data_IF_595794314633
#
_entry.id   IF_595794314633
#
_cell.length_a   1.000
_cell.length_b   1.000
_cell.length_c   1.000
_cell.angle_alpha   90.00
_cell.angle_beta   90.00
_cell.angle_gamma   90.00
#
_symmetry.space_group_name_H-M   'P 1'
#
loop_
_entity.id
_entity.type
_entity.pdbx_description
1 polymer ?
#
# COMPACT_ATOMS: atom_id res chain seq x y z
N UNK A 1 7.99 23.38 14.12
CA UNK A 1 7.08 24.04 13.30
C UNK A 1 7.55 24.73 12.34
N UNK A 2 6.59 24.19 11.44
CA UNK A 2 6.97 25.01 10.17
C UNK A 2 6.95 26.50 10.26
N UNK A 3 7.82 27.54 9.25
CA UNK A 3 7.06 28.92 9.18
C UNK A 3 6.15 29.04 8.41
N UNK A 4 5.60 30.59 8.46
CA UNK A 4 4.25 30.59 7.72
C UNK A 4 4.40 30.67 6.53
N UNK A 5 5.19 31.21 5.59
CA UNK A 5 5.92 31.23 3.98
C UNK A 5 5.89 29.35 3.56
N UNK A 6 6.33 28.96 4.35
CA UNK A 6 6.95 27.60 3.97
C UNK A 6 5.46 26.24 4.43
N UNK A 7 4.53 26.69 5.00
CA UNK A 7 3.66 26.08 5.30
C UNK A 7 2.75 26.51 4.30
N UNK A 8 2.55 27.67 3.65
CA UNK A 8 1.69 27.99 2.67
C UNK A 8 2.01 27.23 1.29
N UNK A 9 3.76 27.06 1.08
CA UNK A 9 4.29 26.61 -0.26
C UNK A 9 4.19 25.05 -0.09
N UNK A 10 4.06 24.63 1.32
CA UNK A 10 3.85 23.10 1.63
C UNK A 10 2.22 22.82 1.45
N UNK A 11 1.72 23.66 1.96
CA UNK A 11 0.02 23.50 1.49
C UNK A 11 -0.41 23.31 0.05
N UNK A 12 0.29 24.15 -0.97
CA UNK A 12 0.26 23.88 -2.07
C UNK A 12 0.48 22.98 -2.43
N UNK A 13 1.93 22.66 -2.46
CA UNK A 13 2.58 21.32 -2.43
C UNK A 13 1.43 19.94 -2.35
N UNK A 14 0.82 19.89 -1.11
CA UNK A 14 0.27 18.52 -0.98
C UNK A 14 -1.43 18.74 -1.89
N UNK A 15 -1.47 20.00 -1.75
CA UNK A 15 -2.90 19.87 -2.92
C UNK A 15 -2.58 19.46 -3.76
N UNK A 16 -1.39 20.06 -4.45
CA UNK A 16 -1.27 18.94 -6.16
C UNK A 16 -0.84 17.95 -6.09
N UNK A 17 -0.79 17.35 -4.72
CA UNK A 17 0.30 16.37 -4.92
C UNK A 17 -0.65 15.39 -4.47
N UNK A 18 -2.52 15.69 -3.51
CA UNK A 18 -3.42 14.58 -3.90
C UNK A 18 -4.95 14.82 -4.24
N UNK A 19 -4.45 16.15 -5.34
CA UNK A 19 -5.61 16.37 -6.87
C UNK A 19 -6.02 15.32 -7.42
N UNK A 20 -7.06 15.58 -8.25
CA UNK A 20 -7.62 14.62 -9.10
C UNK A 20 -7.92 13.51 -8.71
N UNK A 21 -8.09 13.07 -7.40
CA UNK A 21 -9.06 11.90 -6.55
C UNK A 21 -7.84 11.23 -6.06
N UNK A 22 -6.46 11.46 -6.35
CA UNK A 22 -4.91 10.55 -5.87
C UNK A 22 -5.37 11.14 -3.98
N UNK A 23 -5.43 9.69 -3.30
CA UNK A 23 -5.77 9.54 -1.95
C UNK A 23 -4.27 8.95 -1.33
N UNK A 24 -3.58 8.12 -2.36
CA UNK A 24 -2.38 7.64 -1.98
C UNK A 24 -1.08 8.11 -1.94
N UNK A 25 0.07 8.35 -1.78
CA UNK A 25 1.15 9.40 -2.53
C UNK A 25 2.54 8.99 -1.40
N UNK A 26 3.46 8.47 -2.41
CA UNK A 26 5.17 8.48 -1.49
C UNK A 26 5.26 9.81 -1.58
N UNK A 27 5.50 10.22 -0.61
CA UNK A 27 6.59 11.57 -0.10
C UNK A 27 7.56 11.96 0.84
N UNK A 28 8.89 12.59 0.50
CA UNK A 28 9.77 12.95 1.44
C UNK A 28 9.85 14.04 2.50
N UNK A 29 9.50 13.32 3.64
CA UNK A 29 9.33 14.22 4.50
C UNK A 29 9.91 15.01 5.53
N UNK A 30 10.64 15.85 6.28
CA UNK A 30 11.34 16.32 7.46
C UNK A 30 9.39 15.85 8.31
N UNK A 31 10.05 15.89 9.95
CA UNK A 31 9.58 15.39 11.03
C UNK A 31 8.36 16.40 11.30
N UNK A 32 8.95 17.63 10.74
CA UNK A 32 8.05 18.85 10.91
C UNK A 32 6.86 18.94 9.65
N UNK A 33 7.16 18.41 8.48
CA UNK A 33 6.65 18.07 7.61
C UNK A 33 5.09 17.23 8.19
N UNK A 34 5.60 16.03 8.72
CA UNK A 34 5.11 14.72 8.77
C UNK A 34 4.15 15.11 9.95
N UNK A 35 4.30 16.19 10.73
CA UNK A 35 3.67 16.93 11.84
C UNK A 35 2.11 17.83 11.14
N UNK A 36 2.39 18.40 10.43
CA UNK A 36 2.04 19.43 9.68
C UNK A 36 0.83 18.53 8.85
N UNK A 37 1.06 17.76 7.93
CA UNK A 37 -0.13 16.69 7.34
C UNK A 37 -0.61 15.86 8.50
N UNK A 38 -0.28 15.40 9.55
CA UNK A 38 -1.27 14.94 10.74
C UNK A 38 -1.96 16.03 11.24
N UNK A 39 -1.72 17.37 11.45
CA UNK A 39 -2.52 18.45 11.78
C UNK A 39 -3.67 18.80 10.86
N UNK A 40 -3.65 18.75 9.72
CA UNK A 40 -4.35 19.02 8.17
C UNK A 40 -4.80 18.29 7.99
N UNK A 41 -4.93 16.67 8.25
CA UNK A 41 -5.09 15.83 7.70
C UNK A 41 -5.21 14.78 8.76
N UNK A 42 -6.09 15.03 9.81
CA UNK A 42 -6.13 13.99 11.55
C UNK A 42 -6.16 12.63 10.87
N UNK A 43 -6.80 12.19 9.86
CA UNK A 43 -7.12 11.06 9.64
C UNK A 43 -5.94 9.89 8.50
N UNK A 44 -5.07 10.92 7.96
CA UNK A 44 -3.95 10.75 7.47
C UNK A 44 -3.25 9.52 7.77
N UNK A 45 -2.49 8.76 7.45
CA UNK A 45 -1.78 7.49 7.53
C UNK A 45 -0.61 7.55 6.82
N UNK A 46 0.59 7.73 8.05
CA UNK A 46 1.85 7.56 7.26
C UNK A 46 2.88 6.50 7.93
N UNK A 47 2.97 5.42 7.16
CA UNK A 47 4.06 4.66 6.95
C UNK A 47 5.57 4.83 6.18
N UNK A 48 6.18 4.52 7.44
CA UNK A 48 7.74 4.85 6.65
C UNK A 48 8.07 3.67 5.47
N UNK A 49 8.53 4.17 4.50
CA UNK A 49 8.49 3.24 3.20
C UNK A 49 10.39 2.58 3.24
N UNK A 50 11.08 3.32 3.52
CA UNK A 50 12.12 3.14 4.23
C UNK A 50 12.81 3.77 5.45
N UNK A 51 13.90 2.60 6.19
CA UNK A 51 14.28 3.52 7.64
C UNK A 51 15.21 3.99 7.27
N UNK A 52 15.80 4.57 6.81
CA UNK A 52 17.21 5.02 6.35
C UNK A 52 16.99 6.85 5.49
N UNK A 53 17.29 7.75 6.68
CA UNK A 53 17.26 8.79 6.69
C UNK A 53 18.33 9.49 5.59
N UNK A 54 17.85 10.24 4.23
CA UNK A 54 18.82 11.05 3.25
C UNK A 54 19.39 11.85 4.08
N UNK A 55 20.29 12.04 3.50
CA UNK A 55 21.39 13.05 3.79
C UNK A 55 20.89 14.65 4.30
N UNK A 56 19.84 15.04 3.57
CA UNK A 56 19.24 16.61 4.12
C UNK A 56 18.01 16.32 5.09
N UNK A 57 18.18 15.08 5.98
CA UNK A 57 17.13 15.20 6.98
C UNK A 57 15.67 14.58 6.87
N UNK A 58 15.31 13.75 5.51
CA UNK A 58 14.17 13.39 5.35
C UNK A 58 13.80 12.27 5.10
N UNK A 59 12.61 11.12 5.43
CA UNK A 59 12.53 10.12 5.07
C UNK A 59 11.39 9.93 4.53
N UNK A 60 11.47 8.78 3.25
CA UNK A 60 10.20 8.52 2.50
C UNK A 60 9.36 8.03 3.61
N UNK A 61 8.28 8.15 3.21
CA UNK A 61 6.57 8.09 3.72
C UNK A 61 5.72 7.64 2.71
N UNK A 62 4.75 6.44 2.49
CA UNK A 62 3.92 6.58 1.73
C UNK A 62 2.69 7.17 2.74
N UNK A 63 1.74 7.81 1.97
CA UNK A 63 0.86 9.20 3.18
C UNK A 63 -0.14 8.59 2.02
N UNK A 64 -1.44 8.26 2.89
CA UNK A 64 -2.95 7.79 2.71
C UNK A 64 -3.68 9.07 3.64
N UNK A 65 -4.82 9.52 2.60
CA UNK A 65 -5.46 10.55 2.92
C UNK A 65 -6.68 10.38 3.93
N UNK A 66 -7.06 9.21 3.34
CA UNK A 66 -8.05 8.40 3.96
C UNK A 66 -7.82 7.19 4.98
N UNK A 67 -8.64 6.87 5.80
CA UNK A 67 -8.45 6.40 6.70
C UNK A 67 -7.91 5.00 6.73
N UNK A 68 -7.06 3.94 7.21
CA UNK A 68 -7.10 2.62 5.91
C UNK A 68 -8.22 1.82 6.73
N UNK A 69 -9.01 1.81 5.59
CA UNK A 69 -10.23 1.21 5.59
C UNK A 69 -10.19 -0.32 6.05
N UNK A 70 -10.54 -0.74 7.33
CA UNK A 70 -10.30 -1.75 7.86
C UNK A 70 -11.26 -2.88 6.83
N UNK A 71 -12.06 -2.69 5.82
CA UNK A 71 -12.35 -3.10 5.26
C UNK A 71 -11.92 -4.02 4.11
N UNK A 72 -10.56 -3.33 3.34
CA UNK A 72 -9.95 -3.72 2.26
C UNK A 72 -8.86 -5.03 2.93
N UNK A 73 -8.58 -4.99 3.93
CA UNK A 73 -7.96 -6.41 4.58
C UNK A 73 -8.88 -7.85 4.69
N UNK A 74 -10.13 -7.05 5.08
CA UNK A 74 -11.14 -7.83 5.31
C UNK A 74 -11.43 -9.24 4.11
N UNK A 75 -11.86 -8.00 2.89
CA UNK A 75 -12.01 -8.67 1.51
C UNK A 75 -10.89 -9.41 1.20
N UNK A 76 -9.99 -8.66 1.41
CA UNK A 76 -8.70 -9.39 0.67
C UNK A 76 -8.56 -11.21 1.11
N UNK A 77 -8.81 -10.98 2.61
CA UNK A 77 -8.63 -12.40 2.82
C UNK A 77 -9.48 -13.69 2.55
N UNK A 78 -11.11 -13.17 2.76
CA UNK A 78 -12.02 -14.32 2.11
C UNK A 78 -11.49 -14.34 0.76
N UNK A 79 -11.30 -13.48 -0.39
CA UNK A 79 -11.05 -13.62 -1.93
C UNK A 79 -9.68 -14.23 -1.91
N UNK A 80 -8.86 -14.45 -0.96
CA UNK A 80 -7.57 -15.11 -1.11
C UNK A 80 -7.60 -16.46 -0.50
N UNK A 81 -8.80 -16.54 0.40
CA UNK A 81 -8.90 -18.02 1.11
C UNK A 81 -9.30 -18.97 -0.11
N UNK A 82 -10.35 -18.55 -1.18
CA UNK A 82 -11.23 -19.13 -1.79
C UNK A 82 -10.01 -19.48 -3.06
N UNK A 83 -9.05 -18.55 -3.77
CA UNK A 83 -8.32 -18.86 -4.34
C UNK A 83 -7.18 -19.98 -3.92
N UNK A 84 -7.11 -19.67 -3.00
CA UNK A 84 -6.22 -20.79 -2.33
C UNK A 84 -6.91 -22.17 -2.42
N UNK A 85 -8.27 -22.49 -1.94
CA UNK A 85 -8.47 -23.28 -2.23
C UNK A 85 -9.20 -24.08 -3.42
N UNK A 86 -9.10 -23.27 -4.25
CA UNK A 86 -9.34 -23.34 -5.65
C UNK A 86 -8.01 -24.02 -5.91
N UNK A 87 -6.63 -23.47 -6.18
CA UNK A 87 -5.53 -23.44 -6.60
C UNK A 87 -5.37 -25.48 -5.80
N UNK A 88 -5.57 -25.80 -4.77
CA UNK A 88 -5.21 -26.84 -3.83
C UNK A 88 -6.47 -28.15 -5.13
N UNK A 89 -7.76 -27.43 -5.14
CA UNK A 89 -7.82 -29.09 -5.97
C UNK A 89 -7.73 -29.04 -7.66
N UNK A 90 -7.45 -27.75 -8.34
CA UNK A 90 -6.59 -27.81 -9.31
C UNK A 90 -5.52 -28.66 -9.50
N UNK A 91 -4.13 -28.48 -8.32
CA UNK A 91 -2.93 -29.32 -8.21
C UNK A 91 -3.67 -30.91 -8.42
N UNK A 92 -4.89 -30.83 -7.40
CA UNK A 92 -5.22 -32.51 -6.98
C UNK A 92 -5.34 -32.82 -8.33
N UNK A 93 -6.03 -32.40 -9.27
CA UNK A 93 -6.80 -32.51 -10.37
C UNK A 93 -5.50 -32.63 -11.77
N UNK A 94 -4.55 -31.90 -11.73
CA UNK A 94 -3.31 -32.31 -12.93
C UNK A 94 -2.72 -33.05 -12.27
N UNK A 95 -2.64 -33.91 -11.01
CA UNK A 95 -1.75 -34.95 -10.85
C UNK A 95 -2.39 -36.30 -10.34
N UNK A 96 -3.98 -36.33 -10.88
CA UNK A 96 -4.76 -37.55 -11.37
C UNK A 96 -4.28 -37.22 -12.67
N UNK A 97 -4.63 -36.06 -13.55
CA UNK A 97 -4.46 -36.21 -14.97
C UNK A 97 -3.04 -36.42 -15.64
N UNK A 98 -2.32 -36.18 -15.07
CA UNK A 98 -0.44 -36.86 -14.94
C UNK A 98 -0.19 -38.13 -14.69
N UNK A 99 -1.01 -38.97 -13.96
CA UNK A 99 -0.91 -40.29 -13.41
C UNK A 99 -1.52 -41.06 -14.82
N UNK A 100 -3.76 -40.34 -14.79
CA UNK A 100 -3.91 -41.49 -16.10
C UNK A 100 -2.86 -41.35 -17.29
N UNK A 101 -2.55 -40.02 -17.76
CA UNK A 101 -1.62 -39.56 -18.73
C UNK A 101 -0.30 -40.66 -18.95
N UNK A 102 0.42 -40.95 -17.56
CA UNK A 102 1.37 -41.55 -18.27
C UNK A 102 1.17 -43.20 -17.61
N UNK A 103 0.16 -43.78 -17.12
CA UNK A 103 -0.83 -45.27 -16.96
C UNK A 103 -1.23 -45.41 -18.84
N UNK A 104 -1.49 -44.14 -19.33
CA UNK A 104 -1.82 -44.11 -21.08
C UNK A 104 -0.76 -44.43 -22.20
N UNK A 105 0.27 -44.10 -21.45
CA UNK A 105 1.87 -44.02 -22.57
C UNK A 105 2.06 -45.61 -22.40
N UNK A 106 2.04 -45.85 -21.45
CA UNK A 106 2.77 -47.61 -20.85
C UNK A 106 1.98 -48.84 -21.92
N UNK A 107 0.71 -48.44 -22.38
CA UNK A 107 0.24 -49.72 -22.90
C UNK A 107 0.17 -49.73 -24.70
#
# INVERSE_FOLDING_TARGET
MLKLDEAEKFKRFLEESFGDGVNIRELRLSTEETEYIKRIYPKASLNKSIPKEAPDGKIWYKVSLQPPSKNLESQNTEDLATVQAENIKLKIELERLKRDMANSREK
#
